data_IF_183005944810
#
_entry.id   IF_183005944810
#
_cell.length_a   1.000
_cell.length_b   1.000
_cell.length_c   1.000
_cell.angle_alpha   90.00
_cell.angle_beta   90.00
_cell.angle_gamma   90.00
#
_symmetry.space_group_name_H-M   'P 1'
#
loop_
_entity.id
_entity.type
_entity.pdbx_description
1 polymer ?
#
# COMPACT_ATOMS: atom_id res chain seq x y z
N UNK A 1 58.02 -82.07 -56.55
CA UNK A 1 56.72 -81.50 -56.59
C UNK A 1 56.50 -80.51 -54.85
N UNK A 2 56.86 -81.00 -53.83
CA UNK A 2 56.63 -80.33 -52.34
C UNK A 2 57.04 -79.04 -52.20
N UNK A 3 58.10 -78.21 -52.70
CA UNK A 3 58.74 -77.00 -52.25
C UNK A 3 58.17 -75.90 -52.86
N UNK A 4 57.97 -75.88 -54.05
CA UNK A 4 57.06 -74.69 -54.89
C UNK A 4 55.32 -74.40 -54.10
N UNK A 5 55.11 -75.69 -53.90
CA UNK A 5 53.43 -75.82 -53.45
C UNK A 5 54.01 -74.81 -51.86
N UNK A 6 54.99 -75.39 -50.97
CA UNK A 6 55.21 -74.57 -49.34
C UNK A 6 55.39 -73.02 -49.99
N UNK A 7 56.35 -72.54 -50.80
CA UNK A 7 56.70 -71.38 -51.30
C UNK A 7 54.89 -70.48 -51.93
N UNK A 8 54.29 -71.16 -52.34
CA UNK A 8 52.90 -70.80 -53.05
C UNK A 8 52.28 -70.35 -51.31
N UNK A 9 51.79 -71.43 -50.35
CA UNK A 9 51.22 -71.17 -49.28
C UNK A 9 51.66 -70.14 -48.33
N UNK A 10 53.32 -69.82 -48.25
CA UNK A 10 54.13 -69.16 -47.40
C UNK A 10 53.72 -67.55 -48.26
N UNK A 11 53.58 -67.14 -49.43
CA UNK A 11 53.23 -66.06 -50.44
C UNK A 11 51.78 -65.84 -50.00
N UNK A 12 51.02 -66.79 -49.98
CA UNK A 12 49.66 -66.54 -49.94
C UNK A 12 49.58 -66.11 -47.90
N UNK A 13 49.89 -66.67 -47.44
CA UNK A 13 50.00 -66.01 -45.99
C UNK A 13 50.37 -65.02 -45.91
N UNK A 14 51.51 -64.63 -46.37
CA UNK A 14 51.77 -63.23 -46.28
C UNK A 14 50.93 -61.86 -46.96
N UNK A 15 50.36 -62.04 -47.68
CA UNK A 15 49.69 -61.47 -48.59
C UNK A 15 48.03 -61.01 -47.67
N UNK A 16 47.86 -62.80 -47.28
CA UNK A 16 46.62 -62.02 -46.07
C UNK A 16 46.63 -61.57 -44.88
N UNK A 17 48.26 -61.46 -43.86
CA UNK A 17 48.34 -60.88 -43.03
C UNK A 17 48.84 -59.13 -43.58
N UNK A 18 48.58 -58.70 -45.19
CA UNK A 18 49.21 -57.73 -45.15
C UNK A 18 47.98 -57.09 -45.04
N UNK A 19 46.67 -57.80 -45.39
CA UNK A 19 45.63 -57.59 -46.08
C UNK A 19 44.93 -57.18 -44.70
N UNK A 20 45.28 -57.72 -43.48
CA UNK A 20 44.73 -57.64 -41.99
C UNK A 20 45.46 -56.97 -41.59
N UNK A 21 46.90 -56.58 -41.94
CA UNK A 21 47.50 -55.18 -41.22
C UNK A 21 47.02 -54.20 -41.65
N UNK A 22 46.38 -53.85 -42.61
CA UNK A 22 45.49 -52.55 -43.75
C UNK A 22 44.15 -52.38 -43.11
N UNK A 23 43.25 -53.67 -43.47
CA UNK A 23 42.22 -53.87 -42.61
C UNK A 23 42.01 -52.73 -41.24
N UNK A 24 43.46 -53.50 -40.70
CA UNK A 24 43.36 -53.34 -38.91
C UNK A 24 43.62 -51.79 -38.59
N UNK A 25 44.49 -51.15 -39.89
CA UNK A 25 44.66 -49.74 -39.93
C UNK A 25 43.25 -48.69 -40.20
N UNK A 26 42.63 -49.21 -41.20
CA UNK A 26 42.03 -48.15 -42.03
C UNK A 26 40.44 -48.69 -40.85
N UNK A 27 40.24 -49.65 -40.55
CA UNK A 27 39.29 -49.87 -38.95
C UNK A 27 39.83 -48.88 -38.16
N UNK A 28 40.89 -48.77 -37.38
CA UNK A 28 41.72 -47.89 -36.25
C UNK A 28 41.24 -46.51 -36.99
N UNK A 29 41.75 -45.89 -38.22
CA UNK A 29 41.22 -44.38 -38.24
C UNK A 29 39.91 -44.12 -38.86
N UNK A 30 38.99 -45.17 -39.06
CA UNK A 30 37.86 -44.88 -39.12
C UNK A 30 37.32 -44.60 -37.66
N UNK A 31 37.24 -45.87 -36.63
CA UNK A 31 37.22 -45.22 -35.21
C UNK A 31 37.54 -44.03 -34.34
N UNK A 32 39.14 -43.92 -34.67
CA UNK A 32 39.64 -42.45 -34.56
C UNK A 32 38.43 -41.35 -35.05
N UNK A 33 38.67 -41.28 -36.20
CA UNK A 33 38.04 -40.24 -36.99
C UNK A 33 36.22 -40.09 -36.27
N UNK A 34 35.38 -41.53 -36.39
CA UNK A 34 34.42 -40.77 -35.86
C UNK A 34 34.19 -40.97 -34.52
N UNK A 35 35.01 -41.24 -33.48
CA UNK A 35 35.06 -40.85 -32.40
C UNK A 35 35.58 -39.08 -32.08
N UNK A 36 36.34 -38.50 -32.89
CA UNK A 36 36.64 -37.44 -32.98
C UNK A 36 35.46 -36.63 -33.55
N UNK A 37 34.79 -36.85 -34.43
CA UNK A 37 33.25 -36.21 -35.05
C UNK A 37 32.35 -36.28 -34.00
N UNK A 38 32.33 -37.13 -33.08
CA UNK A 38 31.25 -37.34 -31.82
C UNK A 38 31.60 -36.27 -30.88
N UNK A 39 32.84 -36.46 -31.02
CA UNK A 39 33.49 -35.60 -29.46
C UNK A 39 32.92 -34.21 -30.19
N UNK A 40 33.69 -33.52 -30.97
CA UNK A 40 33.55 -32.08 -31.69
C UNK A 40 32.38 -31.95 -31.73
N UNK A 41 31.15 -32.93 -31.98
CA UNK A 41 29.44 -32.84 -32.19
C UNK A 41 29.16 -32.13 -30.83
N UNK A 42 29.30 -32.96 -30.06
CA UNK A 42 28.99 -33.01 -28.70
C UNK A 42 29.49 -31.62 -27.73
N UNK A 43 30.73 -31.47 -28.50
CA UNK A 43 31.36 -30.31 -27.74
C UNK A 43 30.66 -29.18 -28.32
N UNK A 44 30.19 -28.94 -29.74
CA UNK A 44 29.69 -27.87 -30.30
C UNK A 44 28.44 -27.77 -30.00
N UNK A 45 27.32 -28.76 -29.68
CA UNK A 45 26.38 -29.00 -29.33
C UNK A 45 25.88 -28.35 -27.66
N UNK A 46 26.92 -28.72 -27.22
CA UNK A 46 26.97 -28.23 -25.71
C UNK A 46 27.08 -26.52 -25.90
N UNK A 47 28.19 -26.15 -26.22
CA UNK A 47 28.36 -24.76 -26.64
C UNK A 47 27.36 -23.82 -27.05
N UNK A 48 26.80 -24.23 -28.42
CA UNK A 48 25.87 -23.91 -28.97
C UNK A 48 24.54 -23.81 -28.11
N UNK A 49 24.07 -24.91 -27.19
CA UNK A 49 23.11 -24.30 -26.49
C UNK A 49 23.47 -23.59 -24.97
N UNK A 50 24.57 -23.69 -25.05
CA UNK A 50 25.02 -22.18 -23.55
C UNK A 50 24.65 -20.86 -24.10
N UNK A 51 25.16 -20.96 -25.67
CA UNK A 51 25.10 -19.39 -25.99
C UNK A 51 23.76 -19.10 -26.09
N UNK A 52 23.04 -19.69 -26.77
CA UNK A 52 21.49 -19.61 -26.96
C UNK A 52 21.42 -19.48 -25.40
N UNK A 53 20.75 -20.25 -24.90
CA UNK A 53 20.69 -19.94 -23.12
C UNK A 53 20.96 -18.97 -22.51
N UNK A 54 22.23 -18.55 -22.55
CA UNK A 54 23.14 -16.88 -22.31
C UNK A 54 21.78 -15.96 -22.53
N UNK A 55 21.68 -15.84 -24.15
CA UNK A 55 21.18 -14.71 -24.87
C UNK A 55 19.81 -14.89 -24.35
N UNK A 56 18.95 -16.40 -24.63
CA UNK A 56 17.59 -16.29 -23.85
C UNK A 56 17.74 -15.38 -22.39
N UNK A 57 18.17 -15.62 -21.47
CA UNK A 57 18.62 -15.14 -20.03
C UNK A 57 18.65 -13.77 -20.05
N UNK A 58 19.82 -13.27 -21.11
CA UNK A 58 19.93 -11.56 -21.24
C UNK A 58 18.40 -11.08 -21.83
N UNK A 59 18.06 -11.38 -22.60
CA UNK A 59 16.77 -10.67 -23.36
C UNK A 59 15.39 -10.92 -22.13
N UNK A 60 15.64 -11.65 -21.18
CA UNK A 60 14.31 -11.91 -20.61
C UNK A 60 14.61 -11.23 -19.33
N UNK A 61 16.02 -10.80 -19.29
CA UNK A 61 16.15 -9.90 -17.99
C UNK A 61 16.20 -8.73 -18.66
N UNK A 62 16.64 -7.40 -19.93
CA UNK A 62 16.67 -6.93 -20.01
C UNK A 62 14.75 -6.31 -20.29
N UNK A 63 14.27 -7.35 -20.98
CA UNK A 63 12.34 -7.36 -20.96
C UNK A 63 12.03 -6.66 -19.51
N UNK A 64 12.18 -7.82 -18.57
CA UNK A 64 11.99 -7.76 -17.03
C UNK A 64 12.07 -6.27 -16.24
N UNK A 65 13.57 -5.83 -16.61
CA UNK A 65 14.09 -4.71 -16.18
C UNK A 65 13.11 -3.78 -16.92
N UNK A 66 12.96 -3.77 -18.07
CA UNK A 66 12.57 -2.72 -18.72
C UNK A 66 10.46 -2.48 -17.91
N UNK A 67 10.30 -3.62 -18.36
CA UNK A 67 8.70 -4.09 -17.51
C UNK A 67 8.53 -3.07 -16.33
N UNK A 68 9.56 -3.73 -15.32
CA UNK A 68 9.85 -3.04 -13.56
C UNK A 68 9.85 -1.53 -13.66
N UNK A 69 10.56 -0.92 -15.02
CA UNK A 69 10.60 0.29 -14.86
C UNK A 69 9.89 0.98 -14.92
N UNK A 70 8.94 0.66 -16.16
CA UNK A 70 7.99 1.13 -16.59
C UNK A 70 6.73 0.84 -15.44
N UNK A 71 6.27 -0.18 -15.04
CA UNK A 71 5.70 -0.15 -13.54
C UNK A 71 5.55 0.25 -12.70
N UNK A 72 7.05 0.49 -12.30
CA UNK A 72 7.36 1.88 -10.98
C UNK A 72 6.83 3.06 -11.42
N UNK A 73 6.95 3.22 -12.48
CA UNK A 73 7.04 5.20 -12.73
C UNK A 73 5.16 5.04 -12.92
N UNK A 74 5.01 4.10 -13.58
CA UNK A 74 2.87 4.06 -13.70
C UNK A 74 2.93 4.12 -11.65
N UNK A 75 3.20 3.03 -10.91
CA UNK A 75 3.07 2.54 -9.86
C UNK A 75 3.06 4.21 -9.07
N UNK A 76 4.40 4.68 -9.05
CA UNK A 76 4.35 6.23 -8.73
C UNK A 76 3.33 7.75 -8.59
N UNK A 77 2.97 6.97 -10.17
CA UNK A 77 2.42 8.60 -10.40
C UNK A 77 0.67 8.16 -10.18
N UNK A 78 0.36 6.82 -9.85
CA UNK A 78 -1.00 6.34 -9.08
C UNK A 78 -1.10 6.91 -7.53
N UNK A 79 -0.10 6.54 -6.83
CA UNK A 79 0.00 6.75 -5.70
C UNK A 79 0.26 8.11 -5.27
N UNK A 80 0.96 9.05 -5.87
CA UNK A 80 1.05 10.41 -6.13
C UNK A 80 -0.21 11.34 -6.12
N UNK A 81 -1.12 10.78 -6.83
CA UNK A 81 -2.53 11.28 -7.13
C UNK A 81 -3.18 10.67 -6.48
N UNK A 82 -3.27 9.86 -5.42
CA UNK A 82 -4.26 9.04 -4.59
C UNK A 82 -3.90 9.78 -3.35
N UNK A 83 -2.73 9.81 -3.02
CA UNK A 83 -1.92 11.30 -2.02
C UNK A 83 -2.66 12.20 -1.90
N UNK A 84 -2.48 12.80 -2.93
CA UNK A 84 -2.69 14.36 -3.70
C UNK A 84 -4.47 14.72 -2.76
N UNK A 85 -5.05 13.61 -3.70
CA UNK A 85 -6.76 13.89 -3.61
C UNK A 85 -7.44 13.06 -2.15
N UNK A 86 -6.51 12.24 -1.67
CA UNK A 86 -7.23 11.99 0.04
C UNK A 86 -6.53 13.54 0.43
N UNK A 87 -5.23 13.97 0.26
CA UNK A 87 -4.80 15.22 1.21
C UNK A 87 -5.72 16.04 0.95
N UNK A 88 -6.45 16.23 -0.61
CA UNK A 88 -7.25 17.83 -1.18
C UNK A 88 -8.95 17.29 -0.45
N UNK A 89 -8.64 16.19 -0.15
CA UNK A 89 -10.52 15.82 0.54
C UNK A 89 -10.49 16.25 2.20
N UNK A 90 -9.44 15.83 2.43
CA UNK A 90 -9.06 15.97 4.17
C UNK A 90 -8.97 17.69 4.64
N UNK A 91 -8.17 18.44 3.71
CA UNK A 91 -8.45 19.85 3.59
C UNK A 91 -9.38 20.46 3.34
N UNK A 92 -10.38 19.63 2.61
CA UNK A 92 -11.37 20.45 1.98
C UNK A 92 -12.52 20.19 3.14
N UNK A 93 -12.48 18.89 3.99
CA UNK A 93 -13.25 18.72 4.97
C UNK A 93 -13.29 19.54 6.17
N UNK A 94 -11.76 19.92 6.72
CA UNK A 94 -11.24 20.49 7.83
C UNK A 94 -11.43 22.14 7.64
N UNK A 95 -11.91 22.68 5.97
CA UNK A 95 -12.03 24.07 5.56
C UNK A 95 -13.62 24.28 5.67
N UNK A 96 -14.45 23.10 4.74
CA UNK A 96 -15.41 22.86 5.16
C UNK A 96 -16.48 23.03 6.99
N UNK A 97 -15.73 22.70 7.60
CA UNK A 97 -16.15 22.29 9.31
C UNK A 97 -15.86 24.21 9.55
N UNK A 98 -14.44 24.78 9.34
CA UNK A 98 -14.40 26.11 10.04
C UNK A 98 -15.26 27.07 9.13
N UNK A 99 -15.33 26.97 8.21
CA UNK A 99 -16.24 27.68 6.86
C UNK A 99 -17.79 27.84 6.95
N UNK A 100 -18.30 26.39 7.66
CA UNK A 100 -19.70 26.36 7.78
C UNK A 100 -20.27 27.05 7.83
N UNK A 101 -20.59 27.78 9.01
CA UNK A 101 -21.08 29.13 9.46
C UNK A 101 -21.76 29.95 8.65
N UNK A 102 -20.25 30.38 7.34
CA UNK A 102 -21.05 30.90 6.48
C UNK A 102 -21.75 30.16 5.44
N UNK A 103 -21.88 29.19 5.03
CA UNK A 103 -22.60 28.24 4.36
C UNK A 103 -24.31 28.40 5.22
N UNK A 104 -23.96 28.15 6.69
CA UNK A 104 -25.46 27.69 7.10
C UNK A 104 -25.45 29.15 7.65
N UNK A 105 -25.62 30.24 7.86
CA UNK A 105 -26.06 31.53 7.71
C UNK A 105 -27.16 31.71 6.84
N UNK A 106 -26.42 31.95 5.94
CA UNK A 106 -26.97 32.18 4.43
C UNK A 106 -28.77 30.92 4.62
N UNK A 107 -28.22 29.99 4.21
CA UNK A 107 -28.98 29.03 4.57
C UNK A 107 -30.62 29.11 5.42
N UNK A 108 -29.85 29.53 6.91
CA UNK A 108 -30.97 29.57 8.21
C UNK A 108 -30.99 31.22 8.66
N UNK A 109 -30.46 32.13 7.54
CA UNK A 109 -30.89 33.45 8.23
C UNK A 109 -30.48 33.87 9.57
N UNK A 110 -29.36 33.02 9.54
CA UNK A 110 -28.58 33.68 10.84
C UNK A 110 -27.19 34.63 10.63
N UNK A 111 -27.33 35.27 11.45
CA UNK A 111 -25.97 36.52 11.57
C UNK A 111 -24.53 35.58 11.77
N UNK A 112 -23.97 35.16 11.34
CA UNK A 112 -22.70 34.87 11.22
C UNK A 112 -22.03 35.35 12.88
N UNK A 113 -22.14 36.16 13.52
CA UNK A 113 -21.97 36.50 14.68
C UNK A 113 -22.41 35.94 16.31
N UNK A 114 -23.68 35.49 15.67
CA UNK A 114 -24.32 34.73 16.31
C UNK A 114 -23.80 33.17 16.63
N UNK A 115 -23.21 32.66 16.12
CA UNK A 115 -22.31 31.22 15.71
C UNK A 115 -21.25 31.00 16.77
N UNK A 116 -21.27 30.48 17.80
CA UNK A 116 -20.20 29.58 18.83
C UNK A 116 -19.68 28.41 18.30
N UNK A 117 -18.30 28.27 18.17
CA UNK A 117 -18.03 26.86 18.18
C UNK A 117 -17.72 26.48 19.12
N UNK A 118 -18.15 24.22 18.96
CA UNK A 118 -18.14 23.77 20.59
C UNK A 118 -17.15 22.62 20.58
N UNK A 119 -17.32 21.93 19.28
CA UNK A 119 -16.75 21.06 18.87
C UNK A 119 -17.85 19.38 19.13
N UNK A 120 -16.97 18.14 18.84
CA UNK A 120 -18.04 16.99 18.81
C UNK A 120 -18.01 17.05 19.89
N UNK A 121 -19.82 16.35 20.55
CA UNK A 121 -20.52 16.24 19.97
C UNK A 121 -21.67 17.00 18.86
N UNK A 122 -21.29 18.22 19.10
CA UNK A 122 -22.17 19.32 18.37
C UNK A 122 -21.38 20.15 18.06
N UNK A 123 -20.92 20.45 17.08
CA UNK A 123 -19.60 21.23 16.26
C UNK A 123 -20.22 22.73 16.61
N UNK A 124 -21.19 23.14 16.67
CA UNK A 124 -21.99 25.05 16.62
C UNK A 124 -23.15 25.05 17.35
N UNK A 125 -22.83 26.32 18.18
CA UNK A 125 -24.47 26.73 18.57
C UNK A 125 -24.60 28.27 17.97
N UNK A 126 -26.07 28.32 17.29
CA UNK A 126 -25.93 29.55 16.89
C UNK A 126 -27.27 30.00 18.24
N UNK A 127 -27.11 31.46 17.94
CA UNK A 127 -27.98 32.45 18.94
C UNK A 127 -28.78 33.06 18.06
N UNK A 128 -29.79 32.59 17.22
CA UNK A 128 -30.16 33.54 16.17
C UNK A 128 -31.10 34.90 17.25
N UNK A 129 -30.82 35.64 16.32
CA UNK A 129 -31.41 37.16 16.59
C UNK A 129 -30.92 37.85 17.63
N UNK A 130 -30.14 37.17 18.24
CA UNK A 130 -29.04 37.63 19.68
C UNK A 130 -28.04 39.01 18.71
N UNK A 131 -28.02 38.89 17.85
CA UNK A 131 -26.92 40.27 16.93
C UNK A 131 -27.94 41.29 16.78
N UNK A 132 -29.25 40.86 16.40
CA UNK A 132 -30.25 41.68 15.81
C UNK A 132 -31.45 42.41 16.69
N UNK A 133 -31.39 41.82 18.13
CA UNK A 133 -31.69 42.35 19.06
C UNK A 133 -33.79 41.54 19.14
N UNK A 134 -33.67 41.16 18.33
CA UNK A 134 -34.73 40.10 18.12
C UNK A 134 -34.87 38.79 19.06
N UNK A 135 -36.00 37.73 19.29
CA UNK A 135 -36.03 37.13 20.22
C UNK A 135 -35.48 35.75 20.10
N UNK A 136 -34.65 35.38 20.52
CA UNK A 136 -33.09 34.38 20.48
C UNK A 136 -33.86 33.03 20.23
N UNK A 137 -33.50 32.53 18.94
CA UNK A 137 -33.30 31.06 18.83
C UNK A 137 -31.93 30.59 18.72
N UNK A 138 -31.99 29.44 19.76
CA UNK A 138 -30.72 28.64 19.96
C UNK A 138 -31.11 27.53 19.56
N UNK A 139 -29.99 27.01 18.38
CA UNK A 139 -30.13 25.86 17.04
C UNK A 139 -28.75 25.58 17.21
N UNK A 140 -28.66 24.05 17.52
CA UNK A 140 -27.44 22.94 17.84
C UNK A 140 -27.19 22.04 16.24
N UNK A 141 -26.11 22.91 15.50
CA UNK A 141 -25.28 22.23 14.74
C UNK A 141 -24.29 21.23 14.74
N UNK A 142 -24.40 20.17 14.17
CA UNK A 142 -23.07 18.82 13.69
C UNK A 142 -23.42 19.41 12.37
N UNK A 143 -22.02 19.26 11.63
CA UNK A 143 -21.29 19.62 10.76
C UNK A 143 -20.74 18.18 10.12
N UNK A 144 -21.19 17.89 8.82
CA UNK A 144 -20.70 16.72 7.85
C UNK A 144 -20.62 16.70 6.74
N UNK A 145 -19.01 16.75 6.16
CA UNK A 145 -18.10 17.25 5.32
C UNK A 145 -18.13 16.06 4.60
N UNK A 146 -17.91 14.83 4.77
CA UNK A 146 -17.54 13.45 4.16
C UNK A 146 -19.02 12.88 3.24
N UNK A 147 -18.66 11.54 2.78
CA UNK A 147 -19.87 11.06 2.08
C UNK A 147 -20.78 10.40 3.07
N UNK A 148 -20.56 9.90 4.47
CA UNK A 148 -21.50 9.64 5.21
C UNK A 148 -21.87 10.73 6.07
N UNK A 149 -22.96 11.34 5.90
CA UNK A 149 -24.36 12.40 6.77
C UNK A 149 -24.67 11.73 7.77
N UNK A 150 -24.82 10.38 7.98
CA UNK A 150 -25.07 9.31 9.42
C UNK A 150 -24.44 10.05 10.75
N UNK A 151 -25.08 10.69 11.90
CA UNK A 151 -24.78 11.31 13.04
C UNK A 151 -24.12 9.52 13.85
N UNK A 152 -23.05 9.88 14.46
CA UNK A 152 -22.39 9.05 15.71
C UNK A 152 -23.48 8.55 16.87
N UNK A 153 -23.18 7.34 17.54
CA UNK A 153 -24.07 7.18 18.66
C UNK A 153 -24.18 8.25 19.78
N UNK A 154 -23.18 9.35 19.86
CA UNK A 154 -23.19 10.07 20.96
C UNK A 154 -23.79 11.26 20.38
N UNK A 155 -23.57 11.86 19.16
CA UNK A 155 -24.28 13.00 18.40
C UNK A 155 -25.56 12.62 18.59
N UNK A 156 -26.72 11.14 18.18
CA UNK A 156 -27.94 11.11 18.18
C UNK A 156 -28.13 11.14 19.93
N UNK A 157 -27.80 10.74 20.78
CA UNK A 157 -28.04 10.93 21.60
C UNK A 157 -28.37 12.23 22.29
N UNK A 158 -27.53 13.33 21.90
CA UNK A 158 -27.67 14.62 22.17
C UNK A 158 -28.49 15.27 21.39
N UNK A 159 -28.87 15.10 20.03
CA UNK A 159 -30.04 15.28 19.14
C UNK A 159 -31.43 14.99 19.85
N UNK A 160 -31.41 13.67 20.15
CA UNK A 160 -32.38 13.10 21.18
C UNK A 160 -32.99 13.42 22.62
N UNK A 161 -32.06 13.89 23.39
CA UNK A 161 -31.81 15.16 24.68
C UNK A 161 -32.32 16.22 23.95
N UNK A 162 -32.35 17.27 23.03
CA UNK A 162 -32.94 18.41 22.42
C UNK A 162 -33.79 18.52 21.93
N UNK A 163 -34.00 17.26 21.51
CA UNK A 163 -35.60 16.64 20.50
C UNK A 163 -36.60 16.86 21.79
N UNK A 164 -36.48 15.87 22.98
CA UNK A 164 -37.16 15.64 23.99
C UNK A 164 -36.84 16.82 25.34
N UNK A 165 -36.46 18.30 24.76
CA UNK A 165 -36.29 19.30 25.40
C UNK A 165 -35.46 18.99 26.67
N UNK A 166 -34.80 18.04 26.82
CA UNK A 166 -33.77 18.18 27.76
C UNK A 166 -32.83 18.66 27.88
N UNK A 167 -32.72 20.26 27.75
CA UNK A 167 -32.45 21.81 27.68
C UNK A 167 -32.26 22.32 29.34
N UNK A 168 -31.69 22.85 29.48
CA UNK A 168 -31.36 23.71 30.77
C UNK A 168 -30.53 25.07 30.68
N UNK A 169 -30.63 25.92 31.14
CA UNK A 169 -29.80 27.23 31.25
C UNK A 169 -29.77 27.24 32.68
N UNK A 170 -28.50 27.62 33.24
CA UNK A 170 -27.93 27.72 34.61
C UNK A 170 -27.34 29.15 34.84
N UNK A 171 -27.57 29.75 35.56
CA UNK A 171 -26.53 30.79 35.75
C UNK A 171 -25.75 30.14 36.97
N UNK A 172 -24.43 29.80 37.11
CA UNK A 172 -23.96 29.82 38.03
C UNK A 172 -22.95 30.65 38.65
N UNK A 173 -22.75 31.35 40.34
CA UNK A 173 -22.02 31.79 40.94
C UNK A 173 -21.32 31.40 41.28
N UNK A 174 -19.38 31.55 40.47
CA UNK A 174 -18.36 31.25 40.99
C UNK A 174 -18.06 31.45 42.99
N UNK A 175 -18.33 32.66 42.67
CA UNK A 175 -17.91 33.55 44.20
C UNK A 175 -18.76 32.49 45.43
N UNK A 176 -20.11 32.03 45.07
CA UNK A 176 -21.22 31.42 45.98
C UNK A 176 -20.59 30.25 45.96
N UNK A 177 -20.20 29.41 45.13
CA UNK A 177 -19.69 28.13 44.95
C UNK A 177 -18.12 27.64 45.65
N UNK A 178 -17.10 28.96 45.66
CA UNK A 178 -15.71 28.92 46.52
C UNK A 178 -15.94 29.12 47.67
N UNK A 179 -17.20 30.01 48.18
CA UNK A 179 -17.04 29.72 49.76
C UNK A 179 -17.89 29.24 50.01
N UNK A 180 -18.48 28.34 50.03
CA UNK A 180 -19.66 26.98 50.12
C UNK A 180 -18.70 25.70 49.89
N UNK A 181 -17.41 25.92 49.37
CA UNK A 181 -16.32 24.83 49.26
C UNK A 181 -15.80 25.44 50.10
N UNK A 182 -14.93 26.37 50.78
CA UNK A 182 -14.73 27.54 51.51
C UNK A 182 -14.83 26.66 53.31
N UNK A 183 -16.12 26.83 53.03
CA UNK A 183 -16.92 26.35 53.96
C UNK A 183 -17.04 25.32 54.69
N UNK A 184 -16.87 24.17 53.97
CA UNK A 184 -16.97 23.16 53.75
C UNK A 184 -15.83 22.14 54.23
N UNK A 185 -14.70 22.83 53.43
CA UNK A 185 -13.54 22.44 53.99
C UNK A 185 -13.36 22.92 55.64
N UNK A 186 -13.42 24.24 56.02
CA UNK A 186 -13.03 24.75 57.49
C UNK A 186 -13.77 23.93 58.62
N UNK A 187 -15.06 23.31 57.87
CA UNK A 187 -15.95 22.63 58.62
C UNK A 187 -15.23 21.19 59.08
N UNK A 188 -14.61 20.92 57.64
CA UNK A 188 -13.79 19.16 57.92
C UNK A 188 -12.99 19.61 58.82
N UNK A 189 -11.85 20.81 58.39
CA UNK A 189 -10.51 21.22 59.77
C UNK A 189 -10.53 20.84 61.16
N UNK A 190 -12.17 21.92 61.52
CA UNK A 190 -12.20 21.82 62.79
C UNK A 190 -13.44 20.51 63.33
N UNK A 191 -13.46 19.50 62.51
CA UNK A 191 -13.83 17.88 63.14
C UNK A 191 -12.62 17.63 63.43
N UNK A 192 -11.56 17.92 62.87
CA UNK A 192 -10.24 16.99 63.18
C UNK A 192 -9.25 17.48 64.01
N UNK A 193 -9.74 18.87 64.18
CA UNK A 193 -8.60 19.88 65.09
C UNK A 193 -9.32 18.89 66.30
N UNK A 194 -10.52 18.66 66.77
CA UNK A 194 -11.23 18.63 68.04
C UNK A 194 -11.52 17.30 68.35
N UNK A 195 -10.74 16.03 67.90
CA UNK A 195 -10.70 14.64 68.85
C UNK A 195 -9.18 15.00 68.92
#
# INVERSE_FOLDING_TARGET
MGIGLILSIFLMIIIVLIIISYSRRINKIQEESKRQAQEMFSQWTQQHSNELRTQIEQSVEMKYKAMLEQWTIQKESEIRKDAVTKSINTLLGKISEEFAPIFIAQKYSISPKDFRHLGSPVDFVAFKGLSDESEPEIIFFEIKTGKSSALTERERKIRDAIVAKRVKYEVINLNSLVEDAKRKISEEIDKVTKE
#
